data_IF_936517613051
#
_entry.id   IF_936517613051
#
_cell.length_a   1.000
_cell.length_b   1.000
_cell.length_c   1.000
_cell.angle_alpha   90.00
_cell.angle_beta   90.00
_cell.angle_gamma   90.00
#
_symmetry.space_group_name_H-M   'P 1'
#
loop_
_entity.id
_entity.type
_entity.pdbx_description
1 polymer ?
#
# COMPACT_ATOMS: atom_id res chain seq x y z
N UNK A 1 17.29 1.00 3.18
CA UNK A 1 16.59 2.25 1.86
C UNK A 1 17.72 3.12 2.16
N UNK A 2 18.22 3.84 1.44
CA UNK A 2 19.08 4.87 1.36
C UNK A 2 18.16 6.18 0.93
N UNK A 3 17.82 7.08 2.14
CA UNK A 3 17.25 8.37 1.75
C UNK A 3 18.18 9.44 2.35
N UNK A 4 17.29 10.60 1.85
CA UNK A 4 18.53 11.88 2.76
C UNK A 4 18.79 12.15 4.10
N UNK A 5 18.03 11.33 5.21
CA UNK A 5 18.55 11.17 6.07
C UNK A 5 19.30 10.15 6.60
N UNK A 6 19.44 9.32 5.26
CA UNK A 6 20.65 8.49 5.24
C UNK A 6 20.17 7.02 5.65
N UNK A 7 20.32 6.21 5.95
CA UNK A 7 20.16 4.70 5.87
C UNK A 7 18.82 4.33 6.03
N UNK A 8 17.82 3.65 6.42
CA UNK A 8 17.03 3.26 7.15
C UNK A 8 16.33 1.42 6.67
N UNK A 9 15.45 0.82 7.81
CA UNK A 9 15.14 -0.18 7.42
C UNK A 9 13.84 -0.14 6.61
N UNK A 10 13.92 -1.64 5.68
CA UNK A 10 12.80 -1.21 4.97
C UNK A 10 11.20 -2.01 5.69
N UNK A 11 11.83 -2.47 6.66
CA UNK A 11 10.58 -3.14 7.43
C UNK A 11 9.81 -2.32 8.23
N UNK A 12 8.55 -2.42 8.08
CA UNK A 12 7.62 -2.22 9.68
C UNK A 12 6.97 -3.29 10.63
N UNK A 13 7.26 -2.86 11.70
CA UNK A 13 7.22 -3.42 12.84
C UNK A 13 5.76 -2.82 12.96
N UNK A 14 4.54 -3.65 12.87
CA UNK A 14 3.57 -3.79 13.42
C UNK A 14 3.12 -4.00 14.79
N UNK A 15 2.11 -3.31 16.01
CA UNK A 15 2.00 -4.09 17.21
C UNK A 15 0.60 -5.20 16.79
N UNK A 16 0.84 -6.54 17.84
CA UNK A 16 -0.27 -7.36 17.14
C UNK A 16 -1.88 -7.07 16.55
N UNK A 17 -2.71 -5.57 17.59
CA UNK A 17 -3.78 -5.19 17.30
C UNK A 17 -3.88 -4.62 16.13
N UNK A 18 -2.67 -4.12 15.77
CA UNK A 18 -2.75 -3.67 14.28
C UNK A 18 -2.49 -4.01 12.86
N UNK A 19 -1.53 -5.44 13.34
CA UNK A 19 -1.50 -6.48 12.19
C UNK A 19 -2.33 -7.18 12.18
N UNK A 20 -3.08 -7.83 13.31
CA UNK A 20 -4.35 -8.56 12.72
C UNK A 20 -5.94 -7.81 11.60
N UNK A 21 -5.90 -6.70 11.92
CA UNK A 21 -6.51 -5.72 11.28
C UNK A 21 -5.97 -5.32 9.92
N UNK A 22 -4.40 -5.19 9.80
CA UNK A 22 -4.08 -4.79 8.59
C UNK A 22 -3.35 -6.30 7.64
N UNK A 23 -3.78 -7.47 8.20
CA UNK A 23 -3.56 -8.81 7.13
C UNK A 23 -5.21 -9.31 7.02
N UNK A 24 -6.08 -9.14 8.32
CA UNK A 24 -7.70 -8.77 7.08
C UNK A 24 -7.74 -8.00 6.14
N UNK A 25 -7.64 -6.85 6.14
CA UNK A 25 -7.62 -5.91 4.85
C UNK A 25 -6.85 -6.98 3.52
N UNK A 26 -5.55 -7.04 4.15
CA UNK A 26 -5.14 -7.96 2.88
C UNK A 26 -5.71 -8.91 2.37
N UNK A 27 -6.13 -9.51 3.35
CA UNK A 27 -6.88 -10.89 2.63
C UNK A 27 -8.42 -10.70 2.24
N UNK A 28 -8.57 -9.77 2.43
CA UNK A 28 -10.02 -8.64 1.96
C UNK A 28 -9.90 -8.43 -0.04
N UNK A 29 -8.68 -7.77 0.16
CA UNK A 29 -8.28 -7.43 -0.96
C UNK A 29 -7.64 -8.05 -2.03
N UNK A 30 -7.59 -9.66 -1.43
CA UNK A 30 -6.82 -10.51 -1.89
C UNK A 30 -5.34 -10.02 -2.62
N UNK A 31 -4.59 -9.13 -1.61
CA UNK A 31 -3.15 -9.23 -2.03
C UNK A 31 -2.33 -10.36 -1.55
N UNK A 32 -1.42 -10.77 -2.52
CA UNK A 32 -0.27 -11.56 -1.85
C UNK A 32 0.89 -10.69 -1.39
N UNK A 33 0.63 -9.36 -1.35
CA UNK A 33 2.21 -8.72 -0.99
C UNK A 33 1.65 -7.81 -0.21
N UNK A 34 2.10 -7.44 1.32
CA UNK A 34 1.79 -6.44 2.15
C UNK A 34 2.46 -4.72 1.76
N UNK A 35 3.27 -4.88 0.67
CA UNK A 35 3.30 -3.79 -0.01
C UNK A 35 2.14 -3.11 -0.34
N UNK A 36 1.54 -4.42 -1.52
CA UNK A 36 0.35 -3.67 -1.99
C UNK A 36 -0.75 -2.89 -1.56
N UNK A 37 -0.93 -3.92 -0.26
CA UNK A 37 -2.00 -3.38 0.49
C UNK A 37 -1.71 -1.79 1.48
N UNK A 38 -0.22 -1.63 1.46
CA UNK A 38 -0.19 -0.28 1.95
C UNK A 38 0.23 0.45 0.87
N UNK A 39 0.21 0.80 -0.23
CA UNK A 39 0.29 1.26 -1.51
C UNK A 39 -1.56 1.87 -1.61
N UNK A 40 -2.19 0.69 -1.67
CA UNK A 40 -3.67 0.80 -1.43
C UNK A 40 -4.53 2.21 -0.35
N UNK A 41 -3.60 1.59 0.80
CA UNK A 41 -4.17 2.23 1.89
C UNK A 41 -3.37 3.61 1.64
N UNK A 42 -2.88 4.22 1.12
CA UNK A 42 -1.96 5.74 0.89
C UNK A 42 -2.92 6.20 -0.17
N UNK A 43 -3.29 5.26 -0.92
CA UNK A 43 -4.09 6.07 -2.42
C UNK A 43 -5.39 6.79 -1.79
N UNK A 44 -5.78 5.84 -0.86
CA UNK A 44 -7.44 5.61 -0.43
C UNK A 44 -7.14 7.11 0.58
N UNK A 45 -6.22 7.02 1.63
CA UNK A 45 -5.96 7.94 2.59
C UNK A 45 -5.71 9.27 2.33
N UNK A 46 -5.01 9.37 0.31
CA UNK A 46 -4.58 10.42 0.22
C UNK A 46 -5.66 12.04 0.62
N UNK A 47 -6.50 11.48 0.38
CA UNK A 47 -7.70 13.22 0.58
C UNK A 47 -7.35 13.00 2.19
N UNK A 48 -7.66 12.04 3.02
CA UNK A 48 -7.53 12.88 4.48
C UNK A 48 -5.97 13.35 4.89
N UNK A 49 -5.32 13.05 4.29
CA UNK A 49 -3.27 13.31 4.64
C UNK A 49 -3.97 14.40 3.99
N UNK A 50 -4.39 15.15 2.73
CA UNK A 50 -4.32 16.17 2.17
C UNK A 50 -4.86 17.57 3.44
N UNK A 51 -6.06 17.25 3.44
CA UNK A 51 -6.86 17.90 4.49
C UNK A 51 -6.30 18.04 5.93
N UNK A 52 -5.33 16.80 6.34
CA UNK A 52 -4.75 16.83 7.53
C UNK A 52 -3.63 18.18 7.67
N UNK A 53 -2.40 17.95 6.20
CA UNK A 53 -2.06 18.96 6.18
C UNK A 53 -2.38 20.10 5.91
N UNK A 54 -3.31 20.54 5.06
CA UNK A 54 -3.68 22.02 5.27
C UNK A 54 -4.46 22.40 6.68
N UNK A 55 -4.64 21.41 7.66
CA UNK A 55 -5.27 22.12 8.82
C UNK A 55 -4.05 22.22 9.98
N UNK A 56 -2.86 21.25 9.39
CA UNK A 56 -2.16 21.78 10.59
C UNK A 56 -0.70 22.99 10.08
N UNK A 57 -1.46 23.25 9.02
CA UNK A 57 -0.65 24.55 8.20
C UNK A 57 -1.85 25.79 8.61
N UNK A 58 -3.04 25.42 8.46
CA UNK A 58 -3.82 26.33 8.85
C UNK A 58 -4.56 27.00 9.62
N UNK A 59 -3.86 27.64 10.30
CA UNK A 59 -3.88 29.26 11.64
C UNK A 59 -4.38 30.19 10.85
N UNK A 60 -4.52 30.20 9.35
CA UNK A 60 -5.32 31.21 8.38
C UNK A 60 -5.41 31.10 7.34
N UNK A 61 -6.89 31.24 7.33
CA UNK A 61 -7.83 31.95 6.12
C UNK A 61 -7.54 31.11 4.72
N UNK A 62 -8.70 30.80 4.04
CA UNK A 62 -9.43 31.03 3.01
C UNK A 62 -8.76 30.27 1.41
N UNK A 63 -9.60 29.33 0.68
CA UNK A 63 -9.22 29.65 -1.14
C UNK A 63 -9.39 28.10 -1.33
N UNK A 64 -10.62 27.59 -1.65
CA UNK A 64 -11.18 27.08 -2.83
C UNK A 64 -10.28 26.14 -3.55
N UNK A 65 -11.63 25.03 -4.39
CA UNK A 65 -11.35 24.21 -5.02
C UNK A 65 -10.18 23.34 -5.27
N UNK A 66 -10.53 21.87 -5.86
CA UNK A 66 -9.76 20.51 -6.47
C UNK A 66 -10.34 19.82 -6.44
N UNK A 67 -11.89 19.56 -6.95
CA UNK A 67 -12.58 18.13 -7.33
C UNK A 67 -11.11 17.35 -8.28
N UNK A 68 -11.08 16.39 -7.51
CA UNK A 68 -10.19 14.94 -8.64
C UNK A 68 -11.60 13.88 -9.06
N UNK A 69 -11.66 13.81 -9.62
CA UNK A 69 -12.50 12.79 -10.26
C UNK A 69 -11.98 11.58 -10.41
N UNK A 70 -12.57 10.89 -9.21
CA UNK A 70 -11.95 9.43 -8.79
C UNK A 70 -12.93 8.78 -10.43
N UNK A 71 -12.09 7.92 -11.47
CA UNK A 71 -12.47 6.95 -12.17
C UNK A 71 -11.96 5.87 -11.33
N UNK A 72 -13.03 5.28 -10.86
CA UNK A 72 -13.46 4.05 -10.37
C UNK A 72 -13.52 3.03 -11.45
N UNK A 73 -11.95 2.16 -12.09
CA UNK A 73 -11.69 0.94 -12.68
C UNK A 73 -11.04 0.15 -11.94
N UNK A 74 -11.35 -0.74 -11.65
CA UNK A 74 -10.91 -1.79 -10.36
C UNK A 74 -10.74 -3.13 -11.70
N UNK A 75 -9.35 -3.14 -12.33
CA UNK A 75 -9.23 -4.37 -12.94
C UNK A 75 -7.86 -4.99 -12.37
N UNK A 76 -8.52 -6.12 -11.47
CA UNK A 76 -7.04 -7.06 -10.26
C UNK A 76 -6.89 -7.90 -11.49
N UNK A 77 -5.99 -7.64 -12.52
CA UNK A 77 -5.36 -8.50 -13.52
C UNK A 77 -4.17 -9.59 -12.90
N UNK A 78 -4.99 -10.56 -12.39
CA UNK A 78 -4.22 -12.06 -11.94
C UNK A 78 -3.45 -12.41 -12.53
N UNK A 79 -1.97 -12.17 -12.71
CA UNK A 79 -0.90 -13.15 -13.31
C UNK A 79 -0.55 -14.19 -12.44
N UNK A 80 -0.98 -15.02 -12.49
CA UNK A 80 -0.61 -16.72 -11.63
C UNK A 80 0.17 -17.18 -12.64
N UNK A 81 1.55 -16.90 -12.29
CA UNK A 81 2.92 -17.76 -12.82
C UNK A 81 3.08 -18.68 -11.60
N UNK A 82 3.03 -19.90 -11.97
CA UNK A 82 3.26 -21.06 -11.53
C UNK A 82 4.16 -21.78 -12.14
N UNK A 83 5.72 -21.51 -11.00
CA UNK A 83 7.01 -22.04 -11.20
C UNK A 83 6.40 -23.42 -11.63
N UNK A 84 7.05 -23.98 -12.43
CA UNK A 84 7.02 -25.44 -12.68
C UNK A 84 8.59 -25.39 -12.13
N UNK A 85 8.85 -26.70 -10.84
CA UNK A 85 9.61 -26.97 -10.35
C UNK A 85 9.81 -28.48 -11.34
N UNK A 86 10.52 -28.95 -12.24
CA UNK A 86 10.93 -30.19 -12.62
C UNK A 86 11.87 -29.99 -12.92
N UNK A 87 12.66 -30.81 -11.49
CA UNK A 87 14.24 -31.99 -11.56
C UNK A 87 13.81 -32.96 -11.76
N UNK A 88 14.29 -33.88 -13.03
CA UNK A 88 13.92 -34.93 -13.60
C UNK A 88 15.62 -35.26 -12.50
N UNK A 89 15.50 -36.63 -12.06
CA UNK A 89 16.69 -37.36 -11.71
C UNK A 89 16.55 -38.78 -12.17
N UNK A 90 17.30 -39.26 -13.65
CA UNK A 90 17.64 -40.25 -13.77
C UNK A 90 18.93 -40.51 -14.65
N UNK A 91 19.52 -41.12 -14.23
CA UNK A 91 20.19 -41.85 -14.52
C UNK A 91 21.42 -42.32 -14.10
N UNK A 92 21.88 -43.52 -13.45
CA UNK A 92 22.80 -44.51 -13.82
C UNK A 92 24.09 -44.41 -13.65
#
# INVERSE_FOLDING_TARGET
>A
IYTSQGLRDRRVRLSIDIARKFFDLQDMLGFDKASTTLDWLFTKSRKAIQELEQCKNGGGNAGEEGGVEEKEEDEVVSDSSAAKKAKKESRE
#
